data_IF_017623042486
#
_entry.id   IF_017623042486
#
_cell.length_a   1.000
_cell.length_b   1.000
_cell.length_c   1.000
_cell.angle_alpha   90.00
_cell.angle_beta   90.00
_cell.angle_gamma   90.00
#
_symmetry.space_group_name_H-M   'P 1'
#
loop_
_entity.id
_entity.type
_entity.pdbx_description
1 polymer ?
#
# COMPACT_ATOMS: atom_id res chain seq x y z
N UNK A 1 -15.91 40.96 -14.34
CA UNK A 1 -14.90 40.50 -14.50
C UNK A 1 -15.60 39.11 -15.23
N UNK A 2 -14.81 39.00 -16.31
CA UNK A 2 -15.09 37.58 -16.69
C UNK A 2 -14.75 36.09 -15.93
N UNK A 3 -14.75 35.56 -15.74
CA UNK A 3 -14.19 34.38 -14.91
C UNK A 3 -12.77 33.61 -16.25
N UNK A 4 -11.73 33.24 -16.18
CA UNK A 4 -10.81 32.73 -16.80
C UNK A 4 -11.19 31.16 -16.77
N UNK A 5 -10.89 31.02 -18.12
CA UNK A 5 -11.45 29.35 -18.56
C UNK A 5 -10.49 28.30 -17.27
N UNK A 6 -9.42 29.08 -16.80
CA UNK A 6 -9.00 28.14 -15.32
C UNK A 6 -9.63 28.27 -14.24
N UNK A 7 -10.17 29.25 -14.12
CA UNK A 7 -11.51 29.48 -13.05
C UNK A 7 -12.59 28.55 -13.14
N UNK A 8 -12.71 28.50 -14.45
CA UNK A 8 -14.04 27.48 -14.76
C UNK A 8 -13.81 26.34 -14.52
N UNK A 9 -12.57 25.89 -14.86
CA UNK A 9 -12.24 24.17 -14.86
C UNK A 9 -11.60 24.44 -13.56
N UNK A 10 -11.67 24.89 -12.58
CA UNK A 10 -11.19 24.93 -11.23
C UNK A 10 -13.04 24.98 -10.42
N UNK A 11 -13.59 25.10 -10.81
CA UNK A 11 -15.40 25.25 -10.51
C UNK A 11 -15.86 23.99 -11.17
N UNK A 12 -15.53 22.99 -11.77
CA UNK A 12 -15.84 21.94 -12.34
C UNK A 12 -16.36 21.01 -11.09
N UNK A 13 -17.72 20.47 -11.30
CA UNK A 13 -17.77 19.46 -10.20
C UNK A 13 -17.70 18.05 -10.26
N UNK A 14 -17.23 17.93 -11.38
CA UNK A 14 -16.95 16.39 -12.48
C UNK A 14 -15.48 15.97 -11.68
N UNK A 15 -15.49 14.75 -11.90
CA UNK A 15 -14.24 14.20 -11.61
C UNK A 15 -13.23 14.27 -12.83
N UNK A 16 -11.66 14.10 -12.01
CA UNK A 16 -10.76 14.01 -13.75
C UNK A 16 -11.45 12.86 -14.71
N UNK A 17 -10.99 13.16 -16.03
CA UNK A 17 -11.21 12.02 -16.94
C UNK A 17 -9.47 11.67 -17.20
N UNK A 18 -9.79 10.07 -17.47
CA UNK A 18 -8.35 9.41 -17.73
C UNK A 18 -7.14 10.01 -18.07
N UNK A 19 -7.31 10.90 -19.62
CA UNK A 19 -5.95 11.67 -19.90
C UNK A 19 -6.12 12.75 -19.26
N UNK A 20 -6.77 13.36 -18.23
CA UNK A 20 -6.66 13.77 -17.10
C UNK A 20 -5.62 14.23 -16.12
N UNK A 21 -6.43 12.84 -15.64
CA UNK A 21 -5.57 11.88 -14.30
C UNK A 21 -4.10 11.46 -14.55
N UNK A 22 -3.90 10.71 -15.87
CA UNK A 22 -2.49 10.52 -16.43
C UNK A 22 -1.47 12.26 -16.40
N UNK A 23 -2.44 13.42 -16.58
CA UNK A 23 -1.35 14.62 -16.66
C UNK A 23 -1.61 14.75 -15.38
N UNK A 24 -2.05 14.29 -15.00
CA UNK A 24 -1.96 14.43 -12.71
C UNK A 24 -0.77 13.70 -12.54
N UNK A 25 -0.89 12.77 -13.04
CA UNK A 25 0.42 11.63 -12.77
C UNK A 25 1.95 11.92 -12.84
N UNK A 26 1.80 12.18 -14.23
CA UNK A 26 2.89 13.17 -14.70
C UNK A 26 3.58 14.35 -13.99
N UNK A 27 2.82 15.04 -13.51
CA UNK A 27 3.20 16.53 -12.76
C UNK A 27 3.11 16.00 -11.20
N UNK A 28 2.30 14.78 -10.59
CA UNK A 28 2.80 14.46 -9.33
C UNK A 28 4.51 13.54 -9.21
N UNK A 29 4.56 12.96 -10.82
CA UNK A 29 5.97 12.08 -10.54
C UNK A 29 7.09 13.47 -10.44
N UNK A 30 6.99 14.94 -10.96
CA UNK A 30 7.81 15.69 -11.06
C UNK A 30 8.17 15.79 -9.38
N UNK A 31 7.03 16.41 -8.69
CA UNK A 31 7.27 16.69 -7.77
C UNK A 31 7.83 16.06 -6.64
N UNK A 32 7.75 14.78 -6.54
CA UNK A 32 8.01 13.44 -5.71
C UNK A 32 9.57 13.55 -6.22
N UNK A 33 10.12 13.42 -7.79
CA UNK A 33 11.37 13.25 -7.67
C UNK A 33 12.35 14.21 -7.32
N UNK A 34 11.83 16.01 -7.45
CA UNK A 34 12.26 16.72 -6.55
C UNK A 34 12.65 16.90 -5.73
N UNK A 35 11.75 16.12 -4.60
CA UNK A 35 11.62 16.64 -3.30
C UNK A 35 12.73 16.42 -2.73
N UNK A 36 12.94 17.17 -1.74
CA UNK A 36 14.50 17.05 -0.56
C UNK A 36 14.34 15.76 0.53
N UNK A 37 15.00 15.00 0.32
CA UNK A 37 15.27 13.62 1.00
C UNK A 37 14.82 13.18 2.17
N UNK A 38 14.85 14.16 3.29
CA UNK A 38 14.84 14.27 4.61
C UNK A 38 12.76 14.55 4.83
N UNK A 39 12.19 15.30 3.99
CA UNK A 39 11.09 15.63 3.68
C UNK A 39 10.62 13.62 3.03
N UNK A 40 11.18 13.49 2.30
CA UNK A 40 10.28 12.37 1.81
C UNK A 40 10.49 11.12 2.45
N UNK A 41 11.54 11.12 3.46
CA UNK A 41 11.58 10.33 4.40
C UNK A 41 10.82 9.94 5.44
N UNK A 42 10.43 11.44 6.32
CA UNK A 42 9.57 11.51 7.21
C UNK A 42 8.02 11.22 6.23
N UNK A 43 7.44 11.41 5.25
CA UNK A 43 6.72 11.33 4.37
C UNK A 43 6.32 9.86 4.37
N UNK A 44 7.71 9.37 4.02
CA UNK A 44 7.22 7.97 4.19
C UNK A 44 6.95 7.01 5.40
N UNK A 45 7.97 7.06 6.78
CA UNK A 45 7.55 7.23 7.54
C UNK A 45 6.33 7.24 8.03
N UNK A 46 5.32 8.40 7.87
CA UNK A 46 3.89 8.41 7.99
C UNK A 46 3.47 7.05 7.10
N UNK A 47 3.79 6.75 5.94
CA UNK A 47 2.91 6.33 4.98
C UNK A 47 3.34 4.39 5.71
N UNK A 48 4.25 4.28 6.26
CA UNK A 48 3.99 2.76 6.65
C UNK A 48 3.82 2.62 7.76
N UNK A 49 3.70 3.57 8.77
CA UNK A 49 2.63 3.74 9.99
C UNK A 49 0.85 4.08 9.54
N UNK A 50 0.54 4.89 8.48
CA UNK A 50 -0.88 4.71 8.39
C UNK A 50 -1.45 2.74 7.23
N UNK A 51 -0.21 2.80 6.79
CA UNK A 51 -0.71 0.95 5.86
C UNK A 51 -0.15 0.33 7.45
N UNK A 52 0.34 0.16 8.68
CA UNK A 52 0.45 -0.27 9.67
C UNK A 52 -0.74 -0.27 10.75
N UNK A 53 -1.51 0.82 10.90
CA UNK A 53 -2.99 1.35 11.10
C UNK A 53 -3.72 -0.03 10.62
N UNK A 54 -4.41 0.79 9.15
CA UNK A 54 -5.08 -0.18 8.74
C UNK A 54 -5.21 -1.81 8.69
N UNK A 55 -3.59 -2.23 8.68
CA UNK A 55 -3.61 -3.38 8.94
C UNK A 55 -4.07 -4.56 10.58
N UNK A 56 -3.23 -3.48 11.69
CA UNK A 56 -3.91 -3.25 12.63
C UNK A 56 -5.73 -3.53 13.06
N UNK A 57 -6.50 -2.78 12.39
CA UNK A 57 -7.46 -2.81 11.94
C UNK A 57 -8.15 -4.09 11.57
N UNK A 58 -7.55 -4.58 10.30
CA UNK A 58 -7.61 -6.35 9.64
C UNK A 58 -7.50 -6.80 10.85
N UNK A 59 -6.42 -6.84 11.42
CA UNK A 59 -6.51 -8.38 12.10
C UNK A 59 -7.02 -7.84 13.65
N UNK A 60 -7.38 -6.69 13.91
CA UNK A 60 -8.27 -6.70 15.37
C UNK A 60 -9.68 -7.48 14.93
N UNK A 61 -10.14 -7.23 13.21
CA UNK A 61 -11.30 -8.05 12.62
C UNK A 61 -11.30 -9.50 13.04
N UNK A 62 -9.99 -9.85 12.50
CA UNK A 62 -9.68 -11.35 12.29
C UNK A 62 -9.31 -11.64 13.41
N UNK A 63 -9.29 -11.60 14.75
CA UNK A 63 -9.30 -12.03 16.15
C UNK A 63 -10.87 -12.74 16.52
N UNK A 64 -11.66 -12.73 15.73
CA UNK A 64 -12.89 -12.93 16.23
C UNK A 64 -13.54 -14.22 14.85
N UNK A 65 -12.80 -15.46 15.26
CA UNK A 65 -12.86 -16.81 14.83
C UNK A 65 -14.41 -17.00 14.50
N UNK A 66 -15.14 -16.86 15.16
CA UNK A 66 -16.94 -16.80 14.64
C UNK A 66 -17.16 -16.21 13.32
N UNK A 67 -16.72 -15.42 13.44
CA UNK A 67 -17.18 -14.23 11.87
C UNK A 67 -16.74 -15.45 10.55
N UNK A 68 -17.48 -15.69 9.79
CA UNK A 68 -17.73 -16.36 8.65
C UNK A 68 -16.49 -16.05 7.72
N UNK A 69 -15.94 -16.72 6.95
CA UNK A 69 -14.58 -16.68 5.94
C UNK A 69 -15.03 -15.44 4.82
N UNK A 70 -15.86 -15.67 4.21
CA UNK A 70 -16.31 -14.64 3.50
C UNK A 70 -16.76 -13.23 4.13
N UNK A 71 -16.94 -13.03 5.22
CA UNK A 71 -17.03 -12.02 5.71
C UNK A 71 -15.80 -11.05 6.11
N UNK A 72 -15.31 -12.13 6.96
CA UNK A 72 -13.81 -11.88 7.29
C UNK A 72 -12.66 -11.25 6.17
N UNK A 73 -12.68 -11.71 5.15
CA UNK A 73 -12.20 -11.41 3.85
C UNK A 73 -12.40 -9.40 3.42
N UNK A 74 -13.71 -9.72 3.25
CA UNK A 74 -14.40 -8.79 2.94
C UNK A 74 -14.14 -7.47 3.71
N UNK A 75 -14.38 -7.43 4.70
CA UNK A 75 -15.03 -6.70 5.52
C UNK A 75 -13.65 -6.36 6.35
N UNK A 76 -12.88 -7.40 6.71
CA UNK A 76 -11.40 -6.85 6.84
C UNK A 76 -10.78 -6.35 5.70
N UNK A 77 -11.44 -6.11 4.81
CA UNK A 77 -10.70 -5.99 3.23
C UNK A 77 -10.91 -4.54 3.74
N UNK A 78 -11.47 -3.89 3.84
CA UNK A 78 -12.54 -2.76 4.28
C UNK A 78 -11.70 -2.05 5.26
N UNK A 79 -11.54 -2.52 6.39
CA UNK A 79 -10.98 -2.43 7.60
C UNK A 79 -9.70 -1.58 7.13
N UNK A 80 -8.69 -2.69 6.22
CA UNK A 80 -7.51 -2.28 5.90
C UNK A 80 -7.39 -1.06 5.04
N UNK A 81 -8.67 -0.17 4.23
CA UNK A 81 -8.44 0.59 3.10
C UNK A 81 -8.40 1.96 4.43
N UNK A 82 -8.40 1.66 5.42
CA UNK A 82 -8.15 3.09 6.50
C UNK A 82 -7.11 3.37 5.95
N UNK A 83 -5.72 2.54 5.74
CA UNK A 83 -4.22 3.06 5.39
C UNK A 83 -4.04 3.46 4.50
N UNK A 84 -4.61 3.10 2.99
CA UNK A 84 -4.50 3.96 2.01
C UNK A 84 -5.24 5.64 2.28
N UNK A 85 -6.45 5.56 2.83
CA UNK A 85 -7.27 6.26 2.69
C UNK A 85 -6.30 7.72 3.45
N UNK A 86 -5.58 7.12 4.71
CA UNK A 86 -4.57 8.30 5.73
C UNK A 86 -3.64 8.57 4.79
N UNK A 87 -3.06 7.49 3.78
CA UNK A 87 -1.72 8.18 2.67
C UNK A 87 -2.40 9.23 1.62
N UNK A 88 -3.43 9.02 1.09
CA UNK A 88 -3.92 9.68 0.34
C UNK A 88 -5.04 10.90 0.57
N UNK A 89 -5.63 11.17 1.48
CA UNK A 89 -5.99 12.31 2.54
C UNK A 89 -4.96 13.07 3.74
N UNK A 90 -4.44 12.65 4.14
CA UNK A 90 -3.09 13.22 4.85
C UNK A 90 -1.82 13.46 4.06
N UNK A 91 -1.53 12.97 3.27
CA UNK A 91 -0.74 13.19 2.12
C UNK A 91 1.03 12.54 3.23
N UNK A 92 1.06 11.60 2.50
CA UNK A 92 2.18 10.54 2.69
C UNK A 92 3.05 9.70 1.75
N UNK A 93 4.00 9.58 1.87
CA UNK A 93 4.89 8.72 0.36
C UNK A 93 4.97 7.55 0.47
N UNK A 94 4.17 6.36 -0.15
CA UNK A 94 3.90 4.88 0.23
C UNK A 94 4.26 4.49 -1.60
N UNK A 95 5.53 3.60 -1.26
CA UNK A 95 6.48 3.09 -2.30
C UNK A 95 5.55 2.43 -3.26
N UNK A 96 4.34 1.47 -2.90
CA UNK A 96 3.75 0.72 -3.86
C UNK A 96 2.77 2.10 -4.75
N UNK A 97 2.19 2.95 -4.65
CA UNK A 97 2.01 3.94 -4.99
C UNK A 97 2.60 4.94 -6.24
N UNK A 98 4.09 5.13 -5.53
CA UNK A 98 5.08 5.63 -6.16
C UNK A 98 5.79 4.80 -7.78
N UNK A 99 5.19 3.84 -7.67
CA UNK A 99 5.35 3.04 -8.88
C UNK A 99 4.76 4.09 -10.17
N UNK A 100 3.72 4.73 -9.98
CA UNK A 100 3.17 5.55 -11.11
C UNK A 100 4.09 6.85 -11.56
N UNK A 101 5.35 6.85 -10.55
CA UNK A 101 5.93 7.76 -10.80
C UNK A 101 7.04 7.84 -12.40
N UNK A 102 6.67 6.07 -13.24
CA UNK A 102 7.29 5.51 -14.25
C UNK A 102 6.57 6.44 -15.18
N UNK A 103 4.96 6.80 -15.02
CA UNK A 103 4.75 7.81 -16.38
C UNK A 103 5.40 9.18 -16.44
N UNK A 104 5.76 9.89 -15.42
CA UNK A 104 6.64 10.79 -15.75
C UNK A 104 8.38 10.68 -16.28
N UNK A 105 8.61 9.20 -16.20
CA UNK A 105 10.02 9.19 -16.87
C UNK A 105 10.03 8.38 -18.26
N UNK A 106 8.89 7.86 -18.47
CA UNK A 106 8.46 7.39 -19.78
C UNK A 106 8.00 8.85 -20.90
N UNK A 107 7.55 9.75 -20.04
CA UNK A 107 7.73 11.03 -20.31
C UNK A 107 8.28 12.07 -20.77
N UNK A 108 9.77 11.62 -19.76
CA UNK A 108 11.02 11.98 -19.93
C UNK A 108 10.95 13.36 -18.96
N UNK A 109 10.27 13.50 -18.43
CA UNK A 109 9.90 14.51 -17.30
C UNK A 109 10.64 14.58 -16.01
N UNK A 110 11.02 13.26 -15.94
CA UNK A 110 12.10 13.15 -14.89
C UNK A 110 13.02 12.08 -15.42
N UNK A 111 14.22 12.38 -14.86
CA UNK A 111 15.50 10.94 -14.64
C UNK A 111 15.35 10.10 -14.29
N UNK A 112 15.83 8.79 -15.09
CA UNK A 112 15.58 7.50 -13.90
C UNK A 112 16.63 7.38 -12.33
N UNK A 113 17.30 8.29 -12.40
CA UNK A 113 18.18 8.59 -11.16
C UNK A 113 17.52 9.01 -9.79
N UNK A 114 16.40 9.86 -10.15
CA UNK A 114 15.33 10.94 -9.57
C UNK A 114 14.55 9.81 -9.24
N UNK A 115 14.09 8.76 -9.81
CA UNK A 115 12.77 7.88 -9.69
C UNK A 115 13.24 6.40 -9.03
N UNK A 116 14.50 6.48 -9.11
CA UNK A 116 15.00 5.21 -7.83
C UNK A 116 15.33 5.76 -6.78
N UNK A 117 16.33 7.00 -6.60
CA UNK A 117 16.00 7.53 -5.24
C UNK A 117 15.00 7.69 -4.42
N UNK A 118 13.74 8.21 -4.92
CA UNK A 118 12.32 7.97 -4.54
C UNK A 118 12.05 7.00 -4.02
N UNK A 119 12.49 6.21 -4.38
CA UNK A 119 12.04 4.77 -5.02
C UNK A 119 12.89 3.50 -3.17
N UNK A 120 13.99 4.34 -3.19
CA UNK A 120 14.93 3.91 -2.29
C UNK A 120 14.69 4.19 -0.91
N UNK A 121 14.22 5.91 -0.78
CA UNK A 121 13.94 6.42 0.43
C UNK A 121 12.47 6.05 0.98
N UNK A 122 11.57 6.06 -0.01
CA UNK A 122 9.79 5.47 0.31
C UNK A 122 9.86 4.19 1.17
N UNK A 123 10.42 3.35 0.45
CA UNK A 123 10.76 1.67 1.04
C UNK A 123 11.33 1.86 1.92
N UNK A 124 12.82 2.64 2.48
CA UNK A 124 13.46 2.81 3.42
C UNK A 124 11.96 3.17 4.79
N UNK A 125 12.00 4.46 4.31
CA UNK A 125 10.90 5.07 5.02
C UNK A 125 9.56 4.30 5.54
N UNK A 126 9.16 3.54 4.66
CA UNK A 126 7.61 2.79 5.08
C UNK A 126 8.28 1.69 5.57
N UNK A 127 9.63 1.14 5.69
CA UNK A 127 9.69 -0.03 6.36
C UNK A 127 10.02 0.73 7.94
N UNK A 128 10.53 1.85 8.51
CA UNK A 128 11.06 2.35 9.53
C UNK A 128 9.45 2.94 10.36
N UNK A 129 8.80 3.49 9.74
CA UNK A 129 7.45 4.02 10.46
C UNK A 129 6.52 2.74 10.54
N UNK A 130 6.55 1.67 9.75
CA UNK A 130 6.22 0.37 9.85
C UNK A 130 6.25 -0.42 11.12
N UNK A 131 7.69 -0.55 11.27
CA UNK A 131 8.57 -1.08 12.66
C UNK A 131 7.74 -0.41 14.19
N UNK A 132 7.88 1.35 13.71
CA UNK A 132 7.67 1.60 14.94
C UNK A 132 6.35 1.75 15.45
N UNK A 133 5.49 1.13 14.73
CA UNK A 133 4.15 1.11 14.75
C UNK A 133 3.85 -0.42 15.61
N UNK A 134 4.51 -1.41 14.87
CA UNK A 134 4.89 -3.24 15.67
C UNK A 134 5.14 -2.86 17.33
N UNK A 135 6.36 -1.89 17.09
CA UNK A 135 6.78 -1.51 18.78
C UNK A 135 5.49 -1.04 19.63
N UNK A 136 4.35 -0.17 19.04
CA UNK A 136 3.76 0.43 19.77
C UNK A 136 3.18 -0.79 20.06
N UNK A 137 2.11 -1.56 18.65
CA UNK A 137 1.13 -2.51 18.89
C UNK A 137 1.22 -3.33 20.26
N UNK A 138 2.77 -3.89 20.19
CA UNK A 138 3.21 -4.56 21.31
C UNK A 138 3.09 -4.30 22.40
N UNK A 139 3.31 -3.11 22.72
CA UNK A 139 3.38 -2.13 23.98
C UNK A 139 1.97 -2.32 24.76
N UNK A 140 1.43 -1.52 23.62
CA UNK A 140 0.01 -1.41 23.75
C UNK A 140 -0.97 -2.26 24.27
N UNK A 141 -0.47 -3.70 23.72
CA UNK A 141 -1.25 -5.18 24.61
C UNK A 141 -2.35 -5.62 23.16
N UNK A 142 -2.10 -5.03 22.20
CA UNK A 142 -3.37 -5.15 21.36
C UNK A 142 -3.24 -7.15 21.17
N UNK A 143 -2.35 -7.85 20.86
CA UNK A 143 -2.46 -8.84 21.18
C UNK A 143 -3.43 -9.97 22.03
N UNK A 144 -3.44 -9.53 23.00
CA UNK A 144 -3.72 -10.15 24.34
C UNK A 144 -5.60 -9.49 23.98
N UNK A 145 -6.32 -8.83 23.40
CA UNK A 145 -7.52 -8.19 22.97
C UNK A 145 -8.04 -9.81 22.50
N UNK A 146 -9.26 -10.21 23.03
CA UNK A 146 -10.20 -10.83 23.22
C UNK A 146 -9.55 -12.88 23.11
N UNK A 147 -9.33 -12.24 24.64
CA UNK A 147 -8.69 -13.98 25.16
C UNK A 147 -7.15 -13.94 24.30
N UNK A 148 -6.56 -13.36 23.26
CA UNK A 148 -5.10 -13.78 22.80
C UNK A 148 -5.52 -13.80 21.17
N UNK A 149 -6.79 -14.01 21.03
CA UNK A 149 -7.29 -14.65 19.57
C UNK A 149 -6.58 -13.58 18.50
N UNK A 150 -7.05 -12.12 18.75
CA UNK A 150 -5.79 -11.19 18.23
C UNK A 150 -4.72 -11.19 17.46
N UNK A 151 -4.04 -11.71 18.77
CA UNK A 151 -2.28 -12.15 18.78
C UNK A 151 -2.42 -13.71 17.85
N UNK A 152 -2.83 -14.55 18.17
CA UNK A 152 -3.15 -15.74 17.05
C UNK A 152 -3.59 -15.48 15.66
N UNK A 153 -4.28 -14.41 15.57
CA UNK A 153 -4.92 -14.06 14.05
C UNK A 153 -3.26 -13.24 13.85
N UNK A 154 -2.05 -12.26 14.52
CA UNK A 154 -0.89 -11.76 13.78
C UNK A 154 -0.25 -13.07 13.25
N UNK A 155 0.07 -14.10 14.42
CA UNK A 155 1.04 -14.87 13.91
C UNK A 155 0.27 -15.51 12.73
N UNK A 156 -0.95 -16.12 12.69
CA UNK A 156 -1.61 -16.73 11.68
C UNK A 156 -1.45 -16.35 10.01
N UNK A 157 -1.35 -15.02 10.33
CA UNK A 157 -1.71 -14.20 8.89
C UNK A 157 0.03 -14.12 8.33
N UNK A 158 0.80 -13.98 9.76
CA UNK A 158 2.16 -13.93 9.28
C UNK A 158 2.99 -15.44 8.46
N UNK A 159 2.42 -16.82 9.24
CA UNK A 159 3.17 -17.95 8.97
C UNK A 159 2.53 -18.49 7.20
N UNK A 160 1.36 -17.77 6.88
CA UNK A 160 0.04 -18.10 5.83
C UNK A 160 1.14 -17.33 4.65
N UNK A 161 1.89 -15.62 5.01
CA UNK A 161 2.60 -15.14 3.79
C UNK A 161 3.96 -15.69 3.90
N UNK A 162 4.69 -16.20 4.64
CA UNK A 162 6.09 -16.78 4.88
C UNK A 162 6.07 -18.16 3.52
N UNK A 163 4.82 -19.06 3.69
CA UNK A 163 4.53 -20.46 3.59
C UNK A 163 4.80 -20.52 1.64
N UNK A 164 4.33 -19.49 0.97
CA UNK A 164 3.80 -20.07 -0.30
C UNK A 164 5.53 -19.62 -1.01
N UNK A 165 6.08 -20.55 -2.17
CA UNK A 165 7.19 -20.22 -2.86
C UNK A 165 7.00 -18.62 -3.39
N UNK A 166 8.62 -18.22 -3.95
CA UNK A 166 8.64 -16.90 -4.40
C UNK A 166 7.94 -16.64 -4.71
N UNK A 167 7.51 -17.58 -6.33
CA UNK A 167 7.00 -17.06 -7.16
C UNK A 167 5.76 -16.55 -7.26
N UNK A 168 5.01 -17.43 -6.12
CA UNK A 168 3.42 -17.23 -6.47
C UNK A 168 3.36 -15.64 -5.58
N UNK A 169 4.49 -15.54 -4.38
CA UNK A 169 4.73 -14.40 -3.93
C UNK A 169 4.86 -13.24 -4.48
N UNK A 170 5.57 -13.65 -5.75
CA UNK A 170 5.91 -12.58 -6.77
C UNK A 170 4.45 -12.13 -7.86
N UNK A 171 4.34 -13.60 -8.34
CA UNK A 171 2.68 -13.16 -8.96
C UNK A 171 1.37 -12.36 -7.93
N UNK A 172 1.57 -13.02 -6.73
CA UNK A 172 0.31 -11.96 -5.60
C UNK A 172 1.07 -10.86 -5.68
N UNK A 173 1.97 -10.26 -5.42
CA UNK A 173 3.08 -8.86 -5.43
C UNK A 173 2.11 -7.98 -6.75
N UNK A 174 2.30 -8.77 -7.83
CA UNK A 174 1.93 -7.83 -9.28
C UNK A 174 0.40 -7.53 -8.97
N UNK A 175 -0.51 -8.43 -8.39
CA UNK A 175 -1.84 -8.30 -8.79
C UNK A 175 -2.31 -7.18 -7.50
N UNK A 176 -1.54 -7.61 -6.65
CA UNK A 176 -1.38 -6.54 -5.30
C UNK A 176 -1.63 -4.94 -5.67
N UNK A 177 -0.25 -4.58 -6.68
CA UNK A 177 0.21 -3.52 -7.33
C UNK A 177 -0.77 -2.80 -8.17
N UNK A 178 -1.49 -3.71 -9.26
CA UNK A 178 -2.41 -3.32 -10.31
C UNK A 178 -3.19 -2.71 -9.53
N UNK A 179 -3.73 -3.31 -8.03
CA UNK A 179 -5.30 -2.74 -7.74
C UNK A 179 -4.57 -2.08 -6.76
N UNK A 180 -3.70 -1.19 -5.95
CA UNK A 180 -3.02 -0.32 -5.38
C UNK A 180 -2.84 0.79 -6.35
N UNK A 181 -2.57 0.44 -7.37
CA UNK A 181 -2.07 1.52 -8.21
C UNK A 181 -3.04 2.21 -8.89
N UNK A 182 -4.10 1.18 -9.17
CA UNK A 182 -6.12 1.57 -9.79
C UNK A 182 -6.51 2.63 -8.57
N UNK A 183 -5.97 2.02 -7.09
CA UNK A 183 -6.85 2.85 -6.25
C UNK A 183 -6.31 4.16 -6.04
N UNK A 184 -5.27 4.27 -6.07
CA UNK A 184 -4.48 5.79 -6.42
C UNK A 184 -4.78 6.55 -7.73
N UNK A 185 -5.15 5.88 -8.74
CA UNK A 185 -5.43 6.48 -9.70
C UNK A 185 -7.05 7.13 -9.35
N UNK A 186 -7.62 6.60 -9.24
CA UNK A 186 -9.17 6.54 -8.52
C UNK A 186 -8.91 7.98 -7.79
N UNK A 187 -7.86 7.68 -6.54
CA UNK A 187 -7.62 8.70 -5.62
C UNK A 187 -7.33 10.72 -6.72
N UNK A 188 -6.83 10.14 -7.69
CA UNK A 188 -6.47 11.16 -8.68
C UNK A 188 -7.46 11.92 -9.21
N UNK A 189 -8.33 11.01 -9.82
CA UNK A 189 -9.77 11.49 -10.16
C UNK A 189 -10.67 12.14 -9.21
N UNK A 190 -10.39 11.83 -7.89
CA UNK A 190 -11.57 12.61 -7.15
C UNK A 190 -11.07 14.16 -6.41
N UNK A 191 -12.80 14.87 -6.38
CA UNK A 191 -12.45 15.92 -5.64
C UNK A 191 -12.79 15.92 -4.85
N UNK A 192 -13.85 15.19 -3.53
CA UNK A 192 -13.74 15.39 -2.33
C UNK A 192 -13.45 14.08 -1.69
N UNK A 193 -13.24 14.50 -0.17
CA UNK A 193 -12.07 12.88 -0.49
C UNK A 193 -13.68 12.37 0.47
N UNK A 194 -14.48 12.20 0.28
CA UNK A 194 -15.46 10.92 0.50
C UNK A 194 -15.35 10.51 -0.98
N UNK A 195 -15.23 10.63 -2.15
CA UNK A 195 -15.10 10.41 -3.62
C UNK A 195 -13.64 9.32 -3.46
N UNK A 196 -12.72 9.98 -2.54
CA UNK A 196 -11.33 9.74 -2.06
C UNK A 196 -11.58 8.32 -1.64
N UNK A 197 -12.28 8.17 -0.48
CA UNK A 197 -12.57 7.01 0.46
C UNK A 197 -13.40 5.70 -0.36
N UNK A 198 -14.86 6.33 -1.19
CA UNK A 198 -15.54 5.08 -1.73
C UNK A 198 -14.76 4.37 -3.15
N UNK A 199 -14.05 5.23 -3.70
CA UNK A 199 -13.22 5.28 -4.69
C UNK A 199 -11.97 3.91 -4.39
N UNK A 200 -10.97 4.42 -3.00
CA UNK A 200 -10.33 3.30 -2.65
C UNK A 200 -10.47 2.24 -2.01
N UNK A 201 -12.01 2.07 -1.75
CA UNK A 201 -11.77 0.88 -0.40
C UNK A 201 -12.08 -0.46 -1.38
N UNK A 202 -13.01 -0.51 -2.86
CA UNK A 202 -13.50 -1.64 -3.22
C UNK A 202 -12.02 -2.21 -3.78
N UNK A 203 -11.47 -1.35 -4.58
CA UNK A 203 -9.76 -2.19 -5.09
C UNK A 203 -9.25 -2.66 -3.54
N UNK A 204 -8.90 -1.70 -2.85
CA UNK A 204 -7.61 -2.63 -1.18
C UNK A 204 -9.04 -3.53 -0.92
N UNK A 205 -10.40 -3.33 -0.71
CA UNK A 205 -11.18 -4.48 -0.25
C UNK A 205 -10.45 -5.71 -1.06
N UNK A 206 -10.51 -5.65 -2.53
CA UNK A 206 -10.47 -6.79 -3.49
C UNK A 206 -9.16 -7.57 -3.16
N UNK A 207 -7.72 -6.34 -2.66
CA UNK A 207 -7.11 -7.52 -2.71
C UNK A 207 -6.37 -7.71 -1.41
N UNK A 208 -6.88 -7.42 -0.73
CA UNK A 208 -6.90 -7.52 0.95
C UNK A 208 -7.74 -9.06 1.03
N UNK A 209 -8.97 -9.30 0.39
CA UNK A 209 -9.96 -10.51 0.47
C UNK A 209 -9.29 -11.36 -0.45
N UNK A 210 -8.43 -11.54 -1.83
CA UNK A 210 -7.85 -12.15 -2.62
C UNK A 210 -6.82 -12.55 -2.01
N UNK A 211 -5.74 -11.87 -1.13
CA UNK A 211 -4.75 -12.73 -0.52
C UNK A 211 -3.53 -12.21 -0.78
N UNK A 212 -3.59 -11.21 -1.37
CA UNK A 212 -2.27 -10.14 -2.19
C UNK A 212 -0.83 -9.71 -1.48
N UNK A 213 -0.17 -9.97 -1.95
CA UNK A 213 0.59 -9.30 -1.01
C UNK A 213 1.51 -8.13 -1.55
N UNK A 214 1.26 -7.13 -0.59
CA UNK A 214 1.89 -5.71 -0.62
C UNK A 214 3.27 -5.81 0.52
N UNK A 215 4.40 -5.44 -0.39
CA UNK A 215 5.60 -5.55 0.15
C UNK A 215 5.57 -4.37 2.00
N UNK A 216 4.57 -3.33 1.79
CA UNK A 216 4.80 -2.42 3.13
C UNK A 216 4.01 -2.72 3.91
N UNK A 217 2.76 -2.96 3.55
CA UNK A 217 1.63 -4.52 4.93
C UNK A 217 2.51 -5.44 5.32
N UNK A 218 3.55 -5.76 4.98
CA UNK A 218 4.21 -6.72 5.10
C UNK A 218 5.14 -6.39 5.85
N UNK A 219 5.80 -5.48 5.50
CA UNK A 219 6.66 -4.60 6.27
C UNK A 219 6.12 -4.42 8.19
N UNK A 220 5.19 -4.62 8.60
CA UNK A 220 4.20 -4.67 9.67
C UNK A 220 3.66 -6.25 10.16
N UNK A 221 2.80 -6.64 9.14
CA UNK A 221 2.18 -8.23 9.44
C UNK A 221 3.22 -9.43 9.49
N UNK A 222 4.39 -8.88 8.87
CA UNK A 222 5.52 -10.17 9.45
C UNK A 222 6.17 -10.26 10.45
N UNK A 223 7.05 -8.69 11.01
CA UNK A 223 7.65 -9.04 12.43
C UNK A 223 6.80 -8.83 13.19
N UNK A 224 5.16 -7.89 13.09
CA UNK A 224 3.89 -8.11 14.40
C UNK A 224 3.78 -9.50 14.48
N UNK A 225 4.06 -10.75 13.53
CA UNK A 225 3.65 -12.16 13.64
C UNK A 225 4.97 -12.89 14.52
N UNK A 226 5.99 -12.30 13.81
CA UNK A 226 7.14 -13.11 14.46
C UNK A 226 7.00 -12.61 16.32
N UNK A 227 7.08 -11.06 16.40
CA UNK A 227 7.31 -10.63 17.79
C UNK A 227 5.94 -11.47 18.72
N UNK A 228 4.68 -11.45 18.19
CA UNK A 228 3.89 -12.41 19.01
C UNK A 228 3.84 -13.71 18.74
N UNK A 229 4.74 -14.12 18.06
CA UNK A 229 4.82 -15.57 18.16
C UNK A 229 5.91 -15.73 19.30
N UNK A 230 7.01 -14.30 19.67
CA UNK A 230 7.80 -14.62 20.11
C UNK A 230 7.43 -14.08 21.80
N UNK A 231 6.13 -13.85 21.92
CA UNK A 231 5.34 -13.64 23.20
C UNK A 231 4.71 -14.33 23.70
N UNK A 232 4.53 -15.40 23.13
CA UNK A 232 3.91 -16.92 23.28
C UNK A 232 2.17 -17.26 22.85
N UNK A 233 1.92 -16.29 21.65
CA UNK A 233 0.70 -16.46 20.66
C UNK A 233 0.56 -17.42 19.79
N UNK A 234 0.07 -17.63 19.30
CA UNK A 234 -0.13 -18.29 18.32
C UNK A 234 0.21 -20.13 18.03
N UNK A 235 0.18 -20.64 19.18
CA UNK A 235 0.97 -22.06 19.64
C UNK A 235 -0.22 -22.66 18.97
N UNK A 236 -1.28 -22.94 18.47
CA UNK A 236 -2.04 -23.75 18.05
C UNK A 236 -1.76 -23.78 16.33
N UNK A 237 -1.19 -22.45 15.79
CA UNK A 237 -0.78 -22.18 14.53
C UNK A 237 0.26 -23.01 13.69
N UNK A 238 -0.35 -23.93 12.66
CA UNK A 238 0.45 -24.75 11.90
C UNK A 238 1.66 -23.80 11.53
N UNK A 239 2.69 -24.81 11.26
CA UNK A 239 3.93 -24.38 10.63
C UNK A 239 4.74 -22.83 11.18
N UNK A 240 4.10 -22.77 12.40
CA UNK A 240 4.37 -21.46 13.32
C UNK A 240 6.06 -21.56 13.46
N UNK A 241 6.94 -22.48 12.98
CA UNK A 241 8.07 -22.54 12.69
C UNK A 241 8.71 -22.13 11.89
N UNK A 242 8.18 -21.55 10.82
CA UNK A 242 8.82 -21.32 9.36
C UNK A 242 9.06 -19.96 9.52
N UNK A 243 8.28 -19.24 10.33
CA UNK A 243 8.09 -17.61 10.76
C UNK A 243 9.87 -17.71 11.50
N UNK A 244 10.21 -16.77 10.72
CA UNK A 244 11.63 -16.12 11.31
C UNK A 244 12.06 -15.11 10.70
N UNK A 245 13.10 -14.41 10.38
CA UNK A 245 14.20 -13.43 9.78
C UNK A 245 13.86 -13.51 8.10
N UNK A 246 14.77 -14.56 8.19
CA UNK A 246 15.07 -15.71 6.60
C UNK A 246 13.88 -14.93 6.02
N UNK A 247 13.00 -16.21 6.37
CA UNK A 247 11.35 -15.80 5.68
C UNK A 247 10.73 -14.65 5.47
N UNK A 248 10.91 -13.88 6.04
CA UNK A 248 10.59 -12.13 6.10
C UNK A 248 10.92 -11.77 5.31
N UNK A 249 12.68 -11.93 4.93
CA UNK A 249 13.27 -11.18 4.24
C UNK A 249 12.78 -11.85 2.96
N UNK A 250 12.81 -13.11 2.61
CA UNK A 250 12.20 -14.06 1.34
C UNK A 250 11.22 -13.40 0.84
N UNK A 251 9.98 -13.09 1.75
CA UNK A 251 8.57 -12.99 1.25
C UNK A 251 9.16 -11.01 0.53
N UNK A 252 9.34 -10.88 1.75
CA UNK A 252 9.82 -9.17 1.36
C UNK A 252 10.08 -8.63 -0.30
N UNK A 253 11.16 -9.94 -0.26
CA UNK A 253 11.69 -10.05 -1.95
C UNK A 253 11.12 -9.78 -3.19
N UNK A 254 10.24 -11.02 -2.80
CA UNK A 254 9.46 -11.27 -3.31
C UNK A 254 8.27 -10.34 -3.92
N UNK A 255 7.52 -9.90 -2.83
CA UNK A 255 6.35 -9.04 -2.63
C UNK A 255 6.80 -7.59 -3.23
N UNK A 256 8.24 -7.28 -3.02
CA UNK A 256 8.76 -6.19 -3.23
C UNK A 256 8.69 -6.24 -4.84
N UNK A 257 9.48 -7.10 -5.74
CA UNK A 257 9.56 -7.33 -7.13
C UNK A 257 8.23 -6.94 -8.00
N UNK A 258 7.55 -7.96 -7.33
CA UNK A 258 6.26 -8.03 -7.34
C UNK A 258 4.88 -7.22 -7.76
N UNK A 259 5.53 -5.91 -6.52
CA UNK A 259 4.29 -4.64 -6.45
C UNK A 259 5.18 -3.64 -7.66
N UNK A 260 6.79 -3.89 -8.01
CA UNK A 260 7.13 -2.89 -8.82
C UNK A 260 6.99 -3.39 -9.87
N UNK A 261 6.64 -4.46 -10.62
CA UNK A 261 6.47 -5.20 -12.11
C UNK A 261 4.44 -4.62 -11.94
N UNK A 262 3.76 -4.94 -11.07
CA UNK A 262 2.53 -4.69 -10.84
C UNK A 262 2.17 -2.75 -11.31
N UNK A 263 2.96 -2.11 -10.37
CA UNK A 263 2.68 -0.35 -10.67
C UNK A 263 3.49 -0.47 -11.37
N UNK A 264 4.44 -0.76 -12.01
CA UNK A 264 4.94 0.20 -13.77
C UNK A 264 4.21 -0.49 -14.55
N UNK A 265 3.88 -1.78 -15.25
CA UNK A 265 2.38 -2.02 -15.62
C UNK A 265 1.47 -1.13 -16.12
N UNK A 266 1.25 -1.35 -14.81
CA UNK A 266 -0.54 -0.15 -14.84
C UNK A 266 0.01 1.27 -15.31
N UNK A 267 1.09 2.41 -14.98
CA UNK A 267 1.77 3.27 -15.40
C UNK A 267 2.31 3.62 -16.79
N UNK A 268 2.43 2.57 -17.06
CA UNK A 268 3.30 2.46 -18.82
C UNK A 268 1.78 2.05 -19.71
N UNK A 269 0.61 1.31 -18.80
CA UNK A 269 -0.39 1.05 -20.07
C UNK A 269 -1.15 2.43 -19.67
N UNK A 270 -1.31 2.97 -18.63
CA UNK A 270 -1.92 5.15 -18.70
C UNK A 270 -1.20 5.71 -20.26
N UNK A 271 0.08 5.92 -19.52
CA UNK A 271 1.02 6.55 -20.30
C UNK A 271 0.66 6.41 -21.74
N UNK A 272 0.90 4.87 -22.28
CA UNK A 272 0.90 4.56 -23.79
C UNK A 272 -0.21 4.97 -24.14
N UNK A 273 -1.06 4.87 -23.87
CA UNK A 273 -2.97 5.32 -24.42
C UNK A 273 -3.21 6.89 -24.09
N UNK A 274 -2.51 7.35 -23.21
CA UNK A 274 -2.77 8.93 -23.09
C UNK A 274 -1.98 9.71 -23.40
N UNK A 275 -0.75 9.35 -23.21
CA UNK A 275 0.69 10.35 -22.81
C UNK A 275 1.36 10.53 -24.03
N UNK A 276 1.87 9.31 -24.71
CA UNK A 276 2.57 8.87 -25.78
C UNK A 276 2.19 9.88 -26.67
N UNK A 277 1.53 10.05 -27.85
CA UNK A 277 1.60 10.93 -28.71
C UNK A 277 1.50 12.49 -28.54
N UNK A 278 1.44 13.09 -27.21
CA UNK A 278 1.97 14.24 -26.97
C UNK A 278 3.30 14.76 -26.33
N UNK A 279 4.10 13.74 -26.10
CA UNK A 279 5.74 13.27 -25.94
C UNK A 279 6.42 14.04 -26.89
N UNK A 280 5.76 13.58 -28.52
CA UNK A 280 6.30 13.99 -29.56
C UNK A 280 6.14 15.43 -29.98
#
# INVERSE_FOLDING_TARGET
MAMDQSDVKALRSDALGPAEIEAKAETLAVGKAGMAGAKCFVLAMLAGAFIAFGATYFLVFLGDSAVPFAAQRMVGGICFSLGLVLVLCCGAELFTGNMLMVTGLASKKIKLGGLVRNWVIVWLGNLVGSLFVVALIYWCGVGAMNGGAVGDAMVSVAVGKVTPDWLVLMAKGIMCNVMVCLAVWIGFSARTVVDKVLGIMLPLSFFVAAGFEHCVANMFFLPTGLLMKSAGFGTAVANAGALDVTAILYNLSAATVGNIIGGVLVGLAYWFVYARNKAK
#
